data_IF_923846965896
#
_entry.id   IF_923846965896
#
_cell.length_a   1.000
_cell.length_b   1.000
_cell.length_c   1.000
_cell.angle_alpha   90.00
_cell.angle_beta   90.00
_cell.angle_gamma   90.00
#
_symmetry.space_group_name_H-M   'P 1'
#
loop_
_entity.id
_entity.type
_entity.pdbx_description
1 polymer ?
#
# COMPACT_ATOMS: atom_id res chain seq x y z
N UNK A 1 -12.20 8.72 -14.91
CA UNK A 1 -12.25 10.21 -13.85
C UNK A 1 -11.21 10.77 -14.10
N UNK A 2 -11.26 12.38 -14.90
CA UNK A 2 -10.22 12.70 -15.05
C UNK A 2 -9.17 13.51 -14.13
N UNK A 3 -9.43 13.94 -12.67
CA UNK A 3 -8.96 14.48 -12.01
C UNK A 3 -8.64 13.07 -10.56
N UNK A 4 -8.16 11.74 -10.69
CA UNK A 4 -7.99 11.38 -10.05
C UNK A 4 -7.05 11.32 -8.92
N UNK A 5 -6.36 11.54 -7.84
CA UNK A 5 -5.05 12.21 -7.21
C UNK A 5 -4.86 10.67 -6.40
N UNK A 6 -3.63 10.29 -6.65
CA UNK A 6 -3.67 8.90 -6.32
C UNK A 6 -3.00 9.23 -4.81
N UNK A 7 -2.20 8.58 -3.84
CA UNK A 7 -1.75 8.84 -2.51
C UNK A 7 -1.51 7.52 -2.58
N UNK A 8 0.30 8.13 -1.93
CA UNK A 8 1.66 7.11 -2.22
C UNK A 8 2.05 6.97 -0.67
N UNK A 9 2.48 6.06 -0.48
CA UNK A 9 3.52 5.34 0.70
C UNK A 9 4.75 5.59 0.55
N UNK A 10 5.19 5.77 0.94
CA UNK A 10 7.00 5.69 0.73
C UNK A 10 7.70 5.00 1.80
N UNK A 11 8.78 4.11 1.24
CA UNK A 11 9.82 3.78 2.40
C UNK A 11 10.63 2.74 1.99
N UNK A 12 11.73 2.03 2.28
CA UNK A 12 13.47 1.21 2.07
C UNK A 12 12.74 0.13 2.81
N UNK A 13 13.26 -0.76 2.35
CA UNK A 13 13.68 -1.83 2.41
C UNK A 13 14.62 -2.10 3.91
N UNK A 14 15.53 -1.01 4.09
CA UNK A 14 16.38 -0.74 5.66
C UNK A 14 14.81 -0.09 6.57
N UNK A 15 14.68 0.81 6.23
CA UNK A 15 13.43 0.87 7.37
C UNK A 15 12.69 0.12 7.66
N UNK A 16 12.14 -0.88 6.56
CA UNK A 16 11.15 -1.64 6.92
C UNK A 16 11.79 -2.93 8.06
N UNK A 17 13.29 -3.51 7.50
CA UNK A 17 13.91 -4.36 8.33
C UNK A 17 14.55 -3.88 10.01
N UNK A 18 15.05 -2.50 9.81
CA UNK A 18 14.83 -1.93 11.02
C UNK A 18 14.16 -1.82 12.25
N UNK A 19 12.82 -1.35 11.53
CA UNK A 19 11.30 -1.12 11.89
C UNK A 19 10.14 -2.41 11.62
N UNK A 20 10.17 -3.65 11.82
CA UNK A 20 9.16 -4.50 11.69
C UNK A 20 7.70 -3.99 11.73
N UNK A 21 7.53 -2.73 12.86
CA UNK A 21 6.29 -2.12 12.79
C UNK A 21 6.08 -1.31 11.24
N UNK A 22 6.79 -1.18 10.57
CA UNK A 22 6.30 -0.02 9.63
C UNK A 22 6.06 -1.18 8.47
N UNK A 23 6.72 -2.46 8.12
CA UNK A 23 6.22 -3.35 6.99
C UNK A 23 5.11 -3.88 7.45
N UNK A 24 4.69 -3.92 8.98
CA UNK A 24 3.42 -4.51 8.92
C UNK A 24 2.33 -3.81 9.17
N UNK A 25 2.64 -2.61 9.05
CA UNK A 25 1.46 -1.59 9.08
C UNK A 25 1.18 -1.17 7.35
N UNK A 26 2.43 -1.41 6.36
CA UNK A 26 2.50 -1.20 4.86
C UNK A 26 1.48 -2.55 4.54
N UNK A 27 1.71 -3.56 5.04
CA UNK A 27 1.11 -4.92 4.74
C UNK A 27 -0.60 -5.03 5.03
N UNK A 28 -0.64 -4.44 6.07
CA UNK A 28 -2.04 -3.93 6.75
C UNK A 28 -2.82 -3.02 6.24
N UNK A 29 -1.90 -1.82 5.65
CA UNK A 29 -3.37 -0.84 4.83
C UNK A 29 -2.67 -1.40 3.21
N UNK A 30 -2.42 -2.34 3.04
CA UNK A 30 -2.32 -2.86 1.35
C UNK A 30 -3.51 -3.77 1.53
N UNK A 31 -3.70 -4.62 2.55
CA UNK A 31 -4.66 -5.68 2.24
C UNK A 31 -6.00 -5.21 3.09
N UNK A 32 -6.32 -3.76 3.65
CA UNK A 32 -7.49 -3.58 3.76
C UNK A 32 -7.53 -2.56 3.65
N UNK A 33 -7.42 -1.37 2.69
CA UNK A 33 -7.69 0.10 2.09
C UNK A 33 -8.85 -0.35 1.23
N UNK A 34 -8.92 -1.31 -0.15
CA UNK A 34 -10.16 -1.65 -0.67
C UNK A 34 -11.57 -1.65 0.08
N UNK A 35 -11.40 -2.07 1.65
CA UNK A 35 -12.75 -2.62 1.87
C UNK A 35 -12.75 -0.76 2.81
N UNK A 36 -12.38 0.28 3.26
CA UNK A 36 -12.23 1.38 3.88
C UNK A 36 -12.61 2.43 3.38
N UNK A 37 -11.97 2.43 1.83
CA UNK A 37 -11.90 3.45 1.37
C UNK A 37 -13.07 4.32 0.40
N UNK A 38 -14.31 2.95 0.68
CA UNK A 38 -14.96 3.49 -0.47
C UNK A 38 -16.42 4.41 0.68
N UNK A 39 -16.55 4.11 1.49
CA UNK A 39 -16.98 4.46 3.20
C UNK A 39 -16.57 6.47 3.13
N UNK A 40 -15.11 6.42 2.98
CA UNK A 40 -14.56 7.97 2.79
C UNK A 40 -14.43 8.46 1.71
N UNK A 41 -14.91 7.91 0.40
CA UNK A 41 -15.65 8.44 -0.61
C UNK A 41 -14.03 8.71 -1.69
N UNK A 42 -13.22 8.03 -1.17
CA UNK A 42 -12.22 7.70 -2.09
C UNK A 42 -12.37 6.69 -2.81
N UNK A 43 -11.59 6.61 -4.75
CA UNK A 43 -11.59 5.17 -5.41
C UNK A 43 -11.02 4.21 -5.01
N UNK A 44 -11.37 2.85 -4.84
CA UNK A 44 -10.57 1.77 -4.83
C UNK A 44 -9.12 1.56 -5.81
N UNK A 45 -8.27 1.41 -5.48
CA UNK A 45 -6.85 1.29 -5.98
C UNK A 45 -7.13 0.18 -6.87
N UNK A 46 -6.85 -0.04 -8.48
CA UNK A 46 -7.39 -1.36 -9.23
C UNK A 46 -5.93 -2.12 -8.93
N UNK A 47 -6.51 -3.27 -9.51
CA UNK A 47 -6.33 -4.73 -8.65
C UNK A 47 -4.72 -4.68 -8.63
N UNK A 48 -4.57 -4.42 -10.44
CA UNK A 48 -2.81 -4.45 -10.52
C UNK A 48 -2.27 -3.48 -9.95
N UNK A 49 -2.44 -2.32 -9.71
CA UNK A 49 -2.04 -1.23 -8.80
C UNK A 49 -1.39 -1.91 -7.58
N UNK A 50 -2.69 -2.59 -6.60
CA UNK A 50 -2.51 -3.44 -5.49
C UNK A 50 -1.38 -4.48 -5.59
N UNK A 51 -1.64 -5.18 -6.48
CA UNK A 51 -0.48 -6.40 -7.00
C UNK A 51 0.75 -5.77 -7.18
N UNK A 52 0.92 -5.06 -8.04
CA UNK A 52 2.20 -4.67 -8.32
C UNK A 52 3.05 -3.79 -6.96
N UNK A 53 1.78 -3.10 -5.78
CA UNK A 53 2.73 -2.58 -4.70
C UNK A 53 2.69 -3.32 -3.71
N UNK A 54 2.27 -4.83 -3.47
CA UNK A 54 2.13 -6.15 -2.52
C UNK A 54 3.67 -6.56 -3.16
N UNK A 55 3.49 -7.05 -4.08
CA UNK A 55 4.75 -7.44 -5.34
C UNK A 55 6.41 -6.36 -4.61
N UNK A 56 6.23 -5.26 -4.41
CA UNK A 56 7.25 -4.67 -4.07
C UNK A 56 7.45 -4.61 -3.02
N UNK A 57 6.48 -4.81 -1.83
CA UNK A 57 6.41 -5.01 -0.89
C UNK A 57 7.53 -6.57 -0.29
N UNK A 58 7.27 -7.34 -1.01
CA UNK A 58 7.27 -8.49 -0.87
C UNK A 58 9.24 -8.65 -1.30
N UNK A 59 9.53 -7.96 -2.03
CA UNK A 59 10.69 -7.92 -2.76
C UNK A 59 11.48 -7.30 -1.73
N UNK A 60 10.84 -6.36 -1.14
CA UNK A 60 11.69 -5.79 0.01
C UNK A 60 11.88 -6.15 1.44
N UNK A 61 11.17 -6.89 1.42
CA UNK A 61 11.06 -8.32 3.06
C UNK A 61 12.23 -9.30 2.55
N UNK A 62 12.57 -9.68 1.21
CA UNK A 62 13.63 -10.41 1.26
C UNK A 62 13.71 -11.24 -0.44
#
# INVERSE_FOLDING_TARGET
YPLARPLFIYSTADIMAEKPQVADFINFYLTHVNEEVEDVGYFPASPDALNQSIQSWLDAQG
#
